data_IF_760562847402
#
_entry.id   IF_760562847402
#
_cell.length_a   1.000
_cell.length_b   1.000
_cell.length_c   1.000
_cell.angle_alpha   90.00
_cell.angle_beta   90.00
_cell.angle_gamma   90.00
#
_symmetry.space_group_name_H-M   'P 1'
#
loop_
_entity.id
_entity.type
_entity.pdbx_description
1 polymer ?
#
# COMPACT_ATOMS: atom_id res chain seq x y z
N UNK A 1 7.30 29.04 -28.73
CA UNK A 1 8.00 27.84 -28.18
C UNK A 1 7.36 27.06 -27.41
N UNK A 2 6.40 26.06 -27.59
CA UNK A 2 5.94 25.10 -26.84
C UNK A 2 7.01 23.38 -26.55
N UNK A 3 7.28 24.02 -25.10
CA UNK A 3 8.26 23.12 -24.63
C UNK A 3 7.22 21.59 -24.62
N UNK A 4 7.77 20.72 -25.03
CA UNK A 4 7.35 19.54 -25.06
C UNK A 4 7.46 18.20 -24.24
N UNK A 5 6.72 18.42 -23.30
CA UNK A 5 6.74 17.75 -21.81
C UNK A 5 7.47 16.59 -21.89
N UNK A 6 8.45 15.94 -21.32
CA UNK A 6 8.95 14.87 -21.37
C UNK A 6 8.15 14.03 -21.37
N UNK A 7 8.04 12.97 -22.12
CA UNK A 7 7.00 11.99 -22.00
C UNK A 7 7.88 10.75 -20.95
N UNK A 8 6.88 10.93 -20.18
CA UNK A 8 7.26 10.08 -18.99
C UNK A 8 7.45 8.60 -19.43
N UNK A 9 8.54 7.87 -19.27
CA UNK A 9 8.90 6.78 -19.96
C UNK A 9 7.70 5.53 -19.31
N UNK A 10 6.91 5.00 -20.14
CA UNK A 10 5.83 4.20 -19.50
C UNK A 10 6.81 2.80 -18.75
N UNK A 11 7.59 2.65 -19.35
CA UNK A 11 8.39 1.45 -19.16
C UNK A 11 9.63 1.16 -17.36
N UNK A 12 9.62 2.38 -17.15
CA UNK A 12 10.62 2.42 -16.30
C UNK A 12 9.66 3.45 -14.83
N UNK A 13 8.60 2.79 -14.55
CA UNK A 13 8.09 3.77 -13.33
C UNK A 13 7.69 2.40 -12.12
N UNK A 14 8.54 2.97 -10.97
CA UNK A 14 8.70 2.20 -10.09
C UNK A 14 7.53 1.47 -9.97
N UNK A 15 6.47 1.88 -9.50
CA UNK A 15 5.43 1.78 -9.40
C UNK A 15 4.58 0.84 -10.62
N UNK A 16 5.07 0.69 -11.57
CA UNK A 16 4.32 -0.41 -12.54
C UNK A 16 5.45 -1.68 -12.17
N UNK A 17 6.32 -1.39 -12.20
CA UNK A 17 7.50 -2.44 -11.68
C UNK A 17 6.77 -3.19 -10.28
N UNK A 18 6.63 -2.74 -9.24
CA UNK A 18 5.96 -3.06 -8.09
C UNK A 18 4.27 -3.75 -8.89
N UNK A 19 3.50 -3.00 -9.14
CA UNK A 19 2.08 -3.50 -9.87
C UNK A 19 2.46 -5.34 -10.12
N UNK A 20 3.11 -5.27 -11.36
CA UNK A 20 3.63 -6.30 -12.23
C UNK A 20 4.57 -7.48 -11.24
N UNK A 21 5.26 -6.78 -9.76
CA UNK A 21 5.54 -8.00 -9.74
C UNK A 21 4.57 -8.60 -8.22
N UNK A 22 3.85 -7.73 -7.87
CA UNK A 22 2.57 -8.15 -6.73
C UNK A 22 1.41 -8.92 -7.62
N UNK A 23 1.40 -8.28 -9.14
CA UNK A 23 0.74 -9.20 -9.68
C UNK A 23 0.83 -10.93 -10.00
N UNK A 24 2.15 -10.93 -10.18
CA UNK A 24 2.66 -12.23 -10.11
C UNK A 24 3.03 -13.18 -8.57
N UNK A 25 2.45 -12.67 -8.00
CA UNK A 25 2.59 -12.93 -5.92
C UNK A 25 1.27 -13.11 -5.70
N UNK A 26 0.10 -12.78 -6.67
CA UNK A 26 -1.22 -12.70 -6.09
C UNK A 26 -1.43 -13.76 -5.73
N UNK A 27 -1.09 -14.85 -5.85
CA UNK A 27 -1.66 -15.78 -5.03
C UNK A 27 -0.61 -16.67 -3.27
N UNK A 28 0.45 -15.26 -3.29
CA UNK A 28 1.00 -16.02 -2.21
C UNK A 28 0.48 -14.72 -0.66
N UNK A 29 0.45 -14.71 0.29
CA UNK A 29 -0.15 -14.02 1.47
C UNK A 29 0.67 -12.21 1.21
N UNK A 30 -0.01 -11.82 2.25
CA UNK A 30 0.03 -9.98 1.91
C UNK A 30 1.20 -9.93 2.43
N UNK A 31 1.83 -11.09 3.26
CA UNK A 31 3.22 -10.39 3.67
C UNK A 31 4.25 -11.10 2.88
N UNK A 32 4.56 -11.86 2.59
CA UNK A 32 5.05 -13.04 1.19
C UNK A 32 5.27 -11.73 0.18
N UNK A 33 3.95 -11.56 -0.23
CA UNK A 33 3.64 -10.75 -1.45
C UNK A 33 4.41 -9.22 -1.76
N UNK A 34 4.36 -8.04 -0.31
CA UNK A 34 5.03 -6.98 0.03
C UNK A 34 6.65 -7.81 0.16
N UNK A 35 6.96 -8.80 0.80
CA UNK A 35 8.14 -9.21 0.87
C UNK A 35 8.68 -9.40 -0.13
N UNK A 36 8.39 -9.77 -0.85
CA UNK A 36 9.43 -9.80 -2.58
C UNK A 36 9.03 -8.73 -3.31
N UNK A 37 7.98 -7.91 -3.14
CA UNK A 37 7.98 -6.60 -4.06
C UNK A 37 8.96 -5.68 -3.59
N UNK A 38 9.20 -5.73 -2.29
CA UNK A 38 10.41 -4.84 -2.10
C UNK A 38 11.70 -5.04 -2.02
N UNK A 39 11.82 -6.51 -2.06
CA UNK A 39 13.01 -6.99 -2.06
C UNK A 39 13.65 -6.63 -3.79
N UNK A 40 12.82 -7.09 -4.40
CA UNK A 40 12.74 -6.70 -6.31
C UNK A 40 12.99 -5.20 -6.17
N UNK A 41 12.34 -4.62 -6.01
CA UNK A 41 12.70 -2.83 -5.74
C UNK A 41 13.85 -2.37 -5.77
N UNK A 42 14.21 -2.79 -4.51
CA UNK A 42 15.98 -2.49 -3.74
C UNK A 42 17.07 -3.01 -4.46
N UNK A 43 16.88 -4.54 -4.76
CA UNK A 43 17.97 -5.58 -5.34
C UNK A 43 18.11 -5.11 -6.90
N UNK A 44 16.71 -5.31 -7.71
CA UNK A 44 17.17 -5.18 -9.00
C UNK A 44 16.84 -4.13 -9.62
N UNK A 45 15.76 -3.27 -9.08
CA UNK A 45 16.18 -1.73 -9.07
C UNK A 45 16.69 -0.53 -8.37
N UNK A 46 17.39 -0.84 -7.57
CA UNK A 46 18.20 -0.03 -7.05
C UNK A 46 17.88 1.23 -6.16
N UNK A 47 16.85 1.02 -6.36
CA UNK A 47 15.45 1.44 -5.01
C UNK A 47 16.40 1.76 -3.34
N UNK A 48 16.06 3.00 -2.84
CA UNK A 48 15.95 2.97 -1.07
C UNK A 48 15.00 2.32 -0.80
N UNK A 49 15.75 1.33 0.24
CA UNK A 49 14.50 1.15 1.23
C UNK A 49 13.11 1.48 1.17
N UNK A 50 12.89 2.95 2.16
CA UNK A 50 11.81 3.95 2.24
C UNK A 50 11.51 4.26 0.90
N UNK A 51 12.01 4.37 0.02
CA UNK A 51 11.01 4.56 -1.40
C UNK A 51 10.43 3.34 -1.87
N UNK A 52 11.22 1.91 -2.01
CA UNK A 52 10.42 0.91 -2.08
C UNK A 52 9.36 -0.12 -1.29
N UNK A 53 9.38 0.61 0.03
CA UNK A 53 7.84 0.03 0.83
C UNK A 53 7.07 0.89 0.22
N UNK A 54 7.25 2.89 0.23
CA UNK A 54 6.33 3.32 0.13
C UNK A 54 5.33 3.05 -1.39
N UNK A 55 6.51 2.72 -2.39
CA UNK A 55 5.68 2.18 -3.42
C UNK A 55 4.85 0.97 -3.59
N UNK A 56 5.75 0.03 -2.80
CA UNK A 56 4.89 -1.27 -2.91
C UNK A 56 3.91 -1.08 -2.15
N UNK A 57 3.78 -0.38 -0.82
CA UNK A 57 1.94 -0.49 -0.40
C UNK A 57 1.20 0.20 -1.02
N UNK A 58 1.76 1.36 -1.82
CA UNK A 58 0.41 2.26 -2.97
C UNK A 58 0.23 0.67 -3.96
N UNK A 59 1.15 0.20 -3.92
CA UNK A 59 1.06 -0.52 -5.55
C UNK A 59 -0.24 -1.78 -5.37
N UNK A 60 0.53 -2.14 -3.62
CA UNK A 60 -0.32 -3.47 -3.33
C UNK A 60 -2.07 -2.69 -3.26
N UNK A 61 -2.34 -1.65 -2.27
CA UNK A 61 -3.39 -0.97 -1.92
C UNK A 61 -4.25 -0.89 -3.07
N UNK A 62 -3.71 -0.43 -4.83
CA UNK A 62 -4.41 -0.32 -5.88
C UNK A 62 -4.76 -1.58 -6.17
N UNK A 63 -4.27 -2.61 -6.23
CA UNK A 63 -4.49 -3.73 -6.56
C UNK A 63 -5.47 -4.48 -5.50
N UNK A 64 -5.73 -4.45 -4.26
CA UNK A 64 -6.86 -4.80 -3.50
C UNK A 64 -8.15 -3.59 -3.49
N UNK A 65 -7.94 -3.24 -3.87
CA UNK A 65 -8.83 -1.55 -4.18
C UNK A 65 -10.04 -2.23 -5.42
N UNK A 66 -9.27 -3.15 -6.60
CA UNK A 66 -9.66 -3.44 -7.51
C UNK A 66 -11.07 -4.29 -7.57
N UNK A 67 -10.75 -5.27 -5.99
CA UNK A 67 -11.83 -5.72 -5.89
C UNK A 67 -12.54 -5.27 -4.78
N UNK A 68 -12.68 -3.87 -4.21
CA UNK A 68 -13.11 -2.70 -3.53
C UNK A 68 -14.69 -2.01 -3.50
N UNK A 69 -15.71 -2.28 -3.21
CA UNK A 69 -16.62 -0.92 -3.85
C UNK A 69 -16.03 0.17 -2.38
N UNK A 70 -15.46 -0.37 -1.48
CA UNK A 70 -15.17 1.40 -0.76
C UNK A 70 -14.18 1.70 -0.84
N UNK A 71 -14.11 3.33 -0.73
CA UNK A 71 -12.46 4.21 -1.19
C UNK A 71 -12.68 5.00 0.14
N UNK A 72 -11.03 5.43 -0.21
CA UNK A 72 -11.12 6.90 0.46
C UNK A 72 -11.45 7.96 0.14
N UNK A 73 -12.22 8.86 0.58
CA UNK A 73 -12.48 9.71 0.46
C UNK A 73 -11.12 10.82 0.61
N UNK A 74 -10.23 11.77 -0.46
CA UNK A 74 -9.29 11.89 0.23
C UNK A 74 -9.64 13.75 0.10
N UNK A 75 -10.42 14.41 -0.31
CA UNK A 75 -11.24 15.57 -0.27
C UNK A 75 -11.63 15.65 0.95
N UNK A 76 -12.30 14.63 1.67
CA UNK A 76 -12.96 14.79 2.92
C UNK A 76 -11.92 14.32 3.97
N UNK A 77 -10.71 13.81 3.64
CA UNK A 77 -9.67 13.34 4.81
C UNK A 77 -9.25 14.10 4.92
N UNK A 78 -8.10 13.93 6.37
CA UNK A 78 -7.54 15.34 6.87
C UNK A 78 -6.17 14.00 7.04
N UNK A 79 -5.04 14.72 7.66
CA UNK A 79 -4.00 13.91 8.27
C UNK A 79 -4.00 13.17 9.83
N UNK A 80 -5.86 14.10 10.08
CA UNK A 80 -5.88 13.32 11.59
C UNK A 80 -7.15 12.40 11.59
N UNK A 81 -8.12 12.19 9.64
CA UNK A 81 -9.27 11.46 9.54
C UNK A 81 -9.00 10.88 8.38
N UNK A 82 -9.11 9.69 8.53
CA UNK A 82 -9.72 9.51 6.81
C UNK A 82 -10.97 8.93 6.92
N UNK A 83 -11.69 9.09 5.78
CA UNK A 83 -13.32 9.09 5.52
C UNK A 83 -13.21 7.91 4.32
N UNK A 84 -13.93 6.98 4.87
CA UNK A 84 -14.38 6.39 3.66
C UNK A 84 -16.01 6.47 3.36
N UNK A 85 -15.80 5.90 2.27
CA UNK A 85 -17.34 5.60 1.21
C UNK A 85 -17.42 4.22 1.57
N UNK A 86 -18.50 3.71 1.90
CA UNK A 86 -18.64 2.31 1.64
C UNK A 86 -19.92 2.11 -0.01
N UNK A 87 -20.41 0.90 -0.05
CA UNK A 87 -21.40 0.55 -1.01
C UNK A 87 -22.83 1.63 -0.22
N UNK A 88 -23.19 2.03 -1.53
CA UNK A 88 -24.30 3.32 -0.69
C UNK A 88 -24.16 4.51 -0.68
N UNK A 89 -22.45 5.10 -0.91
CA UNK A 89 -21.59 6.84 -0.05
C UNK A 89 -21.88 7.08 0.81
N UNK A 90 -22.53 6.18 1.81
CA UNK A 90 -22.72 6.44 3.41
C UNK A 90 -20.92 6.89 3.87
N UNK A 91 -20.69 8.47 4.05
CA UNK A 91 -19.30 8.27 4.92
C UNK A 91 -19.26 7.52 6.11
N UNK A 92 -17.80 6.54 6.38
CA UNK A 92 -17.58 6.19 7.66
C UNK A 92 -16.17 7.02 8.00
N UNK A 93 -16.04 7.81 9.13
CA UNK A 93 -14.97 8.60 9.71
C UNK A 93 -13.94 7.32 10.44
N UNK A 94 -12.17 7.45 10.60
CA UNK A 94 -11.58 6.84 11.43
C UNK A 94 -10.83 8.01 11.84
N UNK A 95 -10.68 8.25 12.94
CA UNK A 95 -9.64 9.19 13.46
C UNK A 95 -8.20 8.44 13.53
N UNK A 96 -7.18 8.48 13.85
CA UNK A 96 -5.87 8.30 13.70
C UNK A 96 -5.76 7.43 15.69
N UNK A 97 -6.60 7.59 16.62
CA UNK A 97 -7.25 6.95 17.69
C UNK A 97 -7.68 5.98 17.61
N UNK A 98 -8.63 6.15 16.44
CA UNK A 98 -9.36 4.62 15.91
C UNK A 98 -8.37 3.71 15.27
N UNK A 99 -7.80 4.17 14.36
CA UNK A 99 -6.90 3.50 13.66
C UNK A 99 -6.18 2.28 14.16
N UNK A 100 -5.16 3.38 15.62
CA UNK A 100 -4.19 3.01 16.55
C UNK A 100 -4.82 1.89 17.43
N UNK A 101 -6.45 1.90 17.67
CA UNK A 101 -7.26 0.42 18.81
C UNK A 101 -7.24 -0.16 17.51
N UNK A 102 -7.31 -0.32 16.25
CA UNK A 102 -7.24 -1.20 15.45
C UNK A 102 -6.33 -1.78 14.98
N UNK A 103 -5.24 -1.30 15.64
CA UNK A 103 -3.36 -2.01 14.95
C UNK A 103 -2.80 -2.66 16.45
N UNK A 104 -3.96 -1.63 17.23
CA UNK A 104 -3.56 -2.46 19.33
C UNK A 104 -4.52 -3.72 18.92
N UNK A 105 -5.59 -3.91 18.91
CA UNK A 105 -6.57 -5.09 18.84
C UNK A 105 -5.75 -6.15 18.14
N UNK A 106 -5.23 -6.02 16.59
CA UNK A 106 -4.47 -6.94 15.52
C UNK A 106 -3.26 -7.41 16.31
N UNK A 107 -2.84 -6.13 16.90
CA UNK A 107 -1.62 -7.01 17.70
C UNK A 107 -1.99 -8.33 18.50
N UNK A 108 -2.76 -7.73 19.43
CA UNK A 108 -3.57 -8.32 20.20
C UNK A 108 -3.92 -10.27 20.11
N UNK A 109 -4.39 -9.70 18.94
CA UNK A 109 -4.85 -11.46 17.96
C UNK A 109 -3.85 -12.18 17.62
N UNK A 110 -2.71 -11.46 17.22
CA UNK A 110 -1.59 -12.14 16.70
C UNK A 110 -1.68 -11.72 14.82
N UNK A 111 -2.55 -10.99 14.78
CA UNK A 111 -2.59 -10.80 13.35
C UNK A 111 -2.15 -9.28 12.28
N UNK A 112 -1.38 -8.82 13.17
CA UNK A 112 -0.60 -7.32 13.17
C UNK A 112 0.75 -8.08 12.79
N UNK A 113 1.11 -8.36 11.54
CA UNK A 113 2.48 -8.87 10.93
C UNK A 113 3.45 -7.46 10.48
N UNK A 114 4.90 -7.66 10.81
CA UNK A 114 6.07 -7.05 10.15
C UNK A 114 6.25 -7.92 9.13
N UNK A 115 6.28 -7.35 7.84
CA UNK A 115 6.68 -8.04 6.72
C UNK A 115 8.41 -7.96 6.41
N UNK A 116 9.39 -7.29 7.22
CA UNK A 116 10.32 -7.70 7.77
C UNK A 116 10.80 -7.59 9.13
N UNK A 117 11.27 -8.79 9.79
CA UNK A 117 11.28 -8.58 11.38
C UNK A 117 12.89 -6.85 11.40
N UNK A 118 13.71 -7.77 10.80
CA UNK A 118 15.25 -7.32 10.53
C UNK A 118 15.62 -5.81 10.02
N UNK A 119 14.08 -5.89 8.71
CA UNK A 119 14.18 -3.91 8.27
C UNK A 119 13.46 -3.15 8.92
N UNK A 120 12.64 -3.32 9.88
CA UNK A 120 11.61 -2.66 10.58
C UNK A 120 10.48 -2.41 8.91
N UNK A 121 10.07 -3.09 8.29
CA UNK A 121 9.40 -3.05 7.25
C UNK A 121 8.14 -2.86 7.64
N UNK A 122 7.13 -2.17 6.81
CA UNK A 122 5.72 -1.92 7.04
C UNK A 122 4.88 -3.41 7.90
N UNK A 123 4.10 -2.97 8.31
CA UNK A 123 3.23 -3.37 9.48
C UNK A 123 1.97 -3.99 8.80
N UNK A 124 0.89 -5.01 8.32
CA UNK A 124 0.35 -5.68 7.70
C UNK A 124 -0.85 -5.92 8.54
N UNK A 125 -2.41 -6.15 8.10
CA UNK A 125 -2.90 -7.00 8.90
C UNK A 125 -3.52 -8.07 8.42
N UNK A 126 -3.36 -9.39 8.70
CA UNK A 126 -3.87 -10.02 7.95
C UNK A 126 -5.65 -11.13 8.59
N UNK A 127 -6.32 -11.66 7.46
CA UNK A 127 -7.43 -12.12 8.16
C UNK A 127 -7.27 -13.68 7.68
#
# INVERSE_FOLDING_TARGET
MTSVTALHRPHLDAYNLAAARLFRDRWENRVTALGNCIEHLVVDHEMTEEAAELTAIQAYADLEATNQLARVDIDASTSHVVVVRTEGGRPVMFTVTDLMRILAQAREEERAVVVDRDRRRPVVLEY
#
